data_IF_151848346522
#
_entry.id   IF_151848346522
#
_cell.length_a   1.000
_cell.length_b   1.000
_cell.length_c   1.000
_cell.angle_alpha   90.00
_cell.angle_beta   90.00
_cell.angle_gamma   90.00
#
_symmetry.space_group_name_H-M   'P 1'
#
loop_
_entity.id
_entity.type
_entity.pdbx_description
1 polymer ?
#
# COMPACT_ATOMS: atom_id res chain seq x y z
N UNK A 1 21.89 18.42 -17.37
CA UNK A 1 21.14 16.95 -16.46
C UNK A 1 21.56 17.82 -15.11
N UNK A 2 20.06 18.83 -14.17
CA UNK A 2 20.44 18.88 -12.97
C UNK A 2 19.96 17.70 -12.26
N UNK A 3 20.68 16.67 -11.40
CA UNK A 3 20.08 15.56 -10.59
C UNK A 3 19.09 15.92 -9.33
N UNK A 4 17.59 16.18 -10.04
CA UNK A 4 16.68 16.31 -8.96
C UNK A 4 17.14 15.58 -7.73
N UNK A 5 16.97 15.63 -6.99
CA UNK A 5 17.57 14.52 -5.26
C UNK A 5 16.54 14.13 -5.56
N UNK A 6 16.58 12.30 -4.74
CA UNK A 6 14.74 12.05 -4.58
C UNK A 6 13.84 12.78 -3.51
N UNK A 7 15.06 13.20 -2.35
CA UNK A 7 14.46 13.99 -0.80
C UNK A 7 13.54 15.08 -1.79
N UNK A 8 14.18 16.05 -2.55
CA UNK A 8 13.14 17.36 -2.61
C UNK A 8 11.96 16.77 -3.07
N UNK A 9 11.95 15.45 -4.26
CA UNK A 9 10.74 14.97 -5.01
C UNK A 9 9.58 14.61 -3.65
N UNK A 10 10.52 14.04 -2.98
CA UNK A 10 9.36 13.10 -1.70
C UNK A 10 8.65 14.24 -0.92
N UNK A 11 9.73 15.88 -0.55
CA UNK A 11 9.03 16.35 0.31
C UNK A 11 8.25 17.10 -0.50
N UNK A 12 8.35 17.25 -1.94
CA UNK A 12 7.09 18.47 -2.70
C UNK A 12 6.00 17.25 -2.73
N UNK A 13 5.52 15.89 -3.13
CA UNK A 13 4.74 15.54 -2.48
C UNK A 13 3.90 15.61 -1.30
N UNK A 14 4.71 16.01 -0.12
CA UNK A 14 3.97 16.01 0.99
C UNK A 14 3.43 17.61 1.68
N UNK A 15 4.04 18.70 0.71
CA UNK A 15 3.72 19.76 0.95
C UNK A 15 2.46 20.32 1.34
N UNK A 16 1.07 19.38 0.88
CA UNK A 16 0.10 19.50 1.05
C UNK A 16 -0.14 19.48 2.57
N UNK A 17 0.64 18.63 2.94
CA UNK A 17 0.28 17.85 4.74
C UNK A 17 0.91 19.01 5.59
N UNK A 18 0.56 20.48 5.82
CA UNK A 18 0.95 21.18 6.47
C UNK A 18 0.96 21.45 7.52
N UNK A 19 0.41 20.72 8.56
CA UNK A 19 -0.27 20.59 9.69
C UNK A 19 0.43 18.64 10.68
N UNK A 20 0.56 17.97 9.72
CA UNK A 20 1.00 16.47 9.84
C UNK A 20 2.72 16.78 9.82
N UNK A 21 3.38 17.39 8.99
CA UNK A 21 4.90 17.90 9.12
C UNK A 21 5.42 18.28 9.97
N UNK A 22 5.13 19.50 10.95
CA UNK A 22 5.94 19.51 12.28
C UNK A 22 5.60 18.83 12.65
N UNK A 23 4.52 18.04 12.72
CA UNK A 23 4.31 17.59 14.25
C UNK A 23 4.97 16.07 14.09
N UNK A 24 5.18 15.04 13.07
CA UNK A 24 6.37 14.63 12.74
C UNK A 24 7.89 14.82 13.48
N UNK A 25 8.05 15.89 13.00
CA UNK A 25 9.76 16.75 13.62
C UNK A 25 9.43 16.88 15.35
N UNK A 26 8.33 17.64 15.19
CA UNK A 26 8.39 17.70 17.07
C UNK A 26 8.57 16.34 17.65
N UNK A 27 8.15 15.26 17.10
CA UNK A 27 7.80 14.23 17.99
C UNK A 27 8.93 12.91 17.67
N UNK A 28 9.96 13.92 16.49
CA UNK A 28 11.42 12.92 16.33
C UNK A 28 11.30 11.81 15.93
N UNK A 29 9.98 11.53 15.53
CA UNK A 29 9.71 10.31 14.94
C UNK A 29 10.74 9.72 13.75
N UNK A 30 11.02 8.20 13.72
CA UNK A 30 11.96 8.00 12.85
C UNK A 30 11.64 7.47 11.58
N UNK A 31 12.13 8.12 10.70
CA UNK A 31 12.20 7.84 9.14
C UNK A 31 12.51 6.81 8.89
N UNK A 32 11.38 5.96 7.87
CA UNK A 32 11.73 4.70 7.22
C UNK A 32 11.68 4.07 5.69
N UNK A 33 12.00 3.87 5.16
CA UNK A 33 11.99 3.99 3.11
C UNK A 33 11.01 2.59 3.38
N UNK A 34 10.03 3.17 2.87
CA UNK A 34 9.31 1.76 2.27
C UNK A 34 9.14 1.56 0.56
N UNK A 35 9.37 -0.30 0.06
CA UNK A 35 8.78 0.00 -1.12
C UNK A 35 7.59 1.09 -1.52
N UNK A 36 7.40 1.14 -2.58
CA UNK A 36 5.96 1.90 -3.56
C UNK A 36 5.07 0.65 -4.07
N UNK A 37 6.10 -0.39 -4.60
CA UNK A 37 5.51 -1.39 -5.20
C UNK A 37 5.26 -2.93 -4.42
N UNK A 38 4.59 -3.17 -4.29
CA UNK A 38 4.67 -4.90 -3.70
C UNK A 38 4.41 -5.98 -5.19
N UNK A 39 5.48 -6.97 -5.03
CA UNK A 39 4.80 -8.13 -5.88
C UNK A 39 4.63 -9.22 -5.32
N UNK A 40 3.27 -9.73 -5.12
CA UNK A 40 2.89 -11.02 -4.25
C UNK A 40 4.09 -12.02 -5.01
N UNK A 41 4.25 -12.70 -4.56
CA UNK A 41 5.21 -14.36 -4.40
C UNK A 41 4.39 -15.43 -4.36
N UNK A 42 4.50 -16.51 -5.10
CA UNK A 42 3.34 -17.94 -4.87
C UNK A 42 2.29 -17.92 -5.24
N UNK A 43 1.85 -16.98 -6.46
CA UNK A 43 1.01 -16.68 -6.89
C UNK A 43 -0.07 -17.79 -7.56
N UNK A 44 -0.90 -18.26 -6.54
CA UNK A 44 -1.57 -19.77 -7.10
C UNK A 44 -3.38 -18.79 -7.09
N UNK A 45 -4.25 -19.27 -8.10
CA UNK A 45 -5.52 -19.28 -8.22
C UNK A 45 -6.32 -20.13 -8.79
N UNK A 46 -7.63 -20.72 -8.14
CA UNK A 46 -8.85 -21.37 -8.79
C UNK A 46 -10.04 -20.95 -8.48
N UNK A 47 -10.82 -20.94 -9.61
CA UNK A 47 -12.24 -20.90 -9.69
C UNK A 47 -12.39 -22.13 -9.06
N UNK A 48 -13.37 -21.68 -7.83
CA UNK A 48 -14.20 -22.82 -7.11
C UNK A 48 -15.71 -22.89 -8.33
N UNK A 49 -15.81 -21.69 -8.40
CA UNK A 49 -17.12 -21.30 -9.39
C UNK A 49 -17.13 -19.97 -10.08
N UNK A 50 -18.06 -19.98 -11.26
CA UNK A 50 -18.62 -18.57 -12.03
C UNK A 50 -18.15 -17.36 -11.50
N UNK A 51 -18.45 -17.08 -9.91
CA UNK A 51 -18.30 -15.97 -9.13
C UNK A 51 -17.45 -15.73 -8.07
N UNK A 52 -16.61 -17.46 -7.35
CA UNK A 52 -16.07 -17.41 -6.43
C UNK A 52 -14.84 -17.74 -7.18
N UNK A 53 -13.77 -16.72 -6.57
CA UNK A 53 -12.31 -17.24 -6.76
C UNK A 53 -11.53 -17.60 -5.33
N UNK A 54 -10.82 -18.59 -4.89
CA UNK A 54 -9.52 -18.80 -4.26
C UNK A 54 -8.59 -18.31 -4.81
N UNK A 55 -7.83 -17.31 -4.16
CA UNK A 55 -6.38 -17.16 -4.36
C UNK A 55 -5.37 -17.29 -3.08
N UNK A 56 -4.56 -17.78 -3.45
CA UNK A 56 -3.17 -17.91 -2.59
C UNK A 56 -1.81 -17.30 -2.67
N UNK A 57 -1.01 -16.82 -2.08
CA UNK A 57 0.12 -15.61 -2.41
C UNK A 57 1.00 -15.35 -1.31
N UNK A 58 1.75 -15.00 -1.44
CA UNK A 58 2.91 -14.97 -0.18
C UNK A 58 3.52 -13.57 -0.33
N UNK A 59 3.50 -12.43 0.59
CA UNK A 59 3.66 -11.13 0.72
C UNK A 59 5.09 -10.82 1.76
N UNK A 60 5.78 -10.05 1.11
CA UNK A 60 6.88 -9.22 2.11
C UNK A 60 6.56 -8.80 3.39
N UNK A 61 7.17 -8.66 4.10
CA UNK A 61 6.69 -8.15 5.65
C UNK A 61 6.41 -6.76 5.20
N UNK A 62 5.25 -6.13 6.44
CA UNK A 62 4.86 -4.94 6.23
C UNK A 62 3.85 -4.44 5.06
N UNK A 63 3.69 -5.61 3.88
CA UNK A 63 2.67 -5.50 3.11
C UNK A 63 1.03 -5.92 3.58
N UNK A 64 0.31 -5.58 2.67
CA UNK A 64 -1.29 -6.00 2.86
C UNK A 64 -2.33 -6.52 1.67
N UNK A 65 -2.48 -7.73 2.08
CA UNK A 65 -3.61 -8.83 1.06
C UNK A 65 -4.67 -8.23 0.58
N UNK A 66 -5.02 -7.02 1.28
CA UNK A 66 -6.11 -6.14 0.78
C UNK A 66 -5.72 -5.26 -0.30
N UNK A 67 -4.39 -4.91 -0.35
CA UNK A 67 -3.44 -4.13 -1.35
C UNK A 67 -3.46 -4.94 -2.69
N UNK A 68 -3.30 -6.01 -2.73
CA UNK A 68 -3.61 -7.22 -3.90
C UNK A 68 -4.88 -7.15 -4.52
N UNK A 69 -5.85 -7.09 -3.40
CA UNK A 69 -7.35 -7.42 -3.84
C UNK A 69 -7.94 -5.79 -4.34
N UNK A 70 -7.88 -4.57 -4.23
CA UNK A 70 -8.32 -3.63 -4.31
C UNK A 70 -7.36 -3.63 -5.96
N UNK A 71 -6.52 -3.79 -6.88
CA UNK A 71 -6.22 -3.70 -8.27
C UNK A 71 -7.02 -4.95 -8.80
N UNK A 72 -7.55 -5.71 -8.25
CA UNK A 72 -8.19 -7.25 -8.61
C UNK A 72 -9.68 -7.18 -8.78
N UNK A 73 -10.69 -5.94 -8.06
CA UNK A 73 -12.17 -6.21 -8.25
C UNK A 73 -12.43 -4.41 -7.13
N UNK A 74 -13.40 -3.93 -8.25
CA UNK A 74 -13.86 -2.89 -7.54
C UNK A 74 -14.41 -2.80 -6.54
N UNK A 75 -13.70 -2.55 -5.37
CA UNK A 75 -14.85 -2.61 -4.38
C UNK A 75 -15.61 -1.35 -3.84
N UNK A 76 -16.72 -1.52 -4.28
CA UNK A 76 -17.80 0.03 -4.27
C UNK A 76 -18.14 -0.34 -2.78
N UNK A 77 -18.17 1.19 -1.83
CA UNK A 77 -18.01 1.59 -0.62
C UNK A 77 -18.98 0.39 0.15
N UNK A 78 -20.19 -0.41 -0.41
CA UNK A 78 -21.10 -0.88 0.27
C UNK A 78 -20.48 -2.38 1.10
N UNK A 79 -19.47 -2.95 0.44
CA UNK A 79 -18.81 -4.38 0.91
C UNK A 79 -17.74 -4.26 1.55
N UNK A 80 -17.78 -3.64 2.49
CA UNK A 80 -16.48 -4.12 2.92
C UNK A 80 -16.84 -4.63 4.43
N UNK A 81 -16.17 -5.94 3.90
CA UNK A 81 -15.84 -7.16 4.98
C UNK A 81 -14.90 -6.79 6.23
N UNK A 82 -15.50 -6.62 7.15
CA UNK A 82 -13.95 -6.03 8.21
C UNK A 82 -13.71 -7.14 8.33
N UNK A 83 -12.42 -7.32 7.62
CA UNK A 83 -11.11 -7.97 8.15
C UNK A 83 -10.39 -8.06 9.71
N UNK A 84 -11.34 -8.13 10.41
CA UNK A 84 -10.92 -8.44 12.07
C UNK A 84 -10.85 -9.85 12.11
N UNK A 85 -9.48 -10.42 11.69
CA UNK A 85 -9.01 -11.21 12.90
C UNK A 85 -7.48 -10.60 13.30
#
# INVERSE_FOLDING_TARGET
MKTLSYKLFEHQCLTHFSVLLPLLEAERTKLVRRAIIVVPSNMHWKWLEQKTLKLSFSLPKSSFASSVIRELINQSTENIIDIFE
#
